data_IF_512037010171
#
_entry.id   IF_512037010171
#
_cell.length_a   1.000
_cell.length_b   1.000
_cell.length_c   1.000
_cell.angle_alpha   90.00
_cell.angle_beta   90.00
_cell.angle_gamma   90.00
#
_symmetry.space_group_name_H-M   'P 1'
#
loop_
_entity.id
_entity.type
_entity.pdbx_description
1 polymer ?
#
# COMPACT_ATOMS: atom_id res chain seq x y z
N UNK A 1 -4.93 -3.59 22.58
CA UNK A 1 -4.51 -2.20 21.53
C UNK A 1 -3.23 -1.86 21.16
N UNK A 2 -2.23 -1.25 22.16
CA UNK A 2 -1.12 -0.45 22.46
C UNK A 2 -0.10 -2.03 21.85
N UNK A 3 0.06 -2.99 22.31
CA UNK A 3 0.95 -3.69 21.41
C UNK A 3 0.80 -4.84 20.32
N UNK A 4 -0.14 -4.37 19.64
CA UNK A 4 -0.54 -4.77 18.36
C UNK A 4 -0.31 -3.40 17.22
N UNK A 5 -0.21 -2.26 18.01
CA UNK A 5 0.14 -0.69 17.57
C UNK A 5 1.71 -0.76 17.42
N UNK A 6 2.31 -1.31 18.32
CA UNK A 6 3.78 -1.54 18.46
C UNK A 6 4.20 -2.73 17.18
N UNK A 7 3.57 -3.86 17.23
CA UNK A 7 3.89 -4.98 16.39
C UNK A 7 4.20 -4.40 14.89
N UNK A 8 2.71 -3.72 14.69
CA UNK A 8 2.31 -3.03 13.36
C UNK A 8 3.96 -2.14 12.52
N UNK A 9 4.05 -0.76 13.77
CA UNK A 9 4.62 -0.39 13.63
C UNK A 9 6.50 -1.00 13.57
N UNK A 10 6.34 -1.68 14.14
CA UNK A 10 8.01 -2.40 14.18
C UNK A 10 8.43 -3.49 12.90
N UNK A 11 7.07 -3.57 12.59
CA UNK A 11 6.71 -4.28 10.61
C UNK A 11 7.15 -3.76 9.79
N UNK A 12 6.38 -2.30 10.03
CA UNK A 12 6.24 -1.14 9.18
C UNK A 12 8.25 -0.64 8.76
N UNK A 13 8.67 -0.50 9.88
CA UNK A 13 10.26 -0.06 9.78
C UNK A 13 10.70 -0.97 9.47
N UNK A 14 10.94 -2.17 9.80
CA UNK A 14 11.60 -3.61 9.28
C UNK A 14 11.74 -3.53 8.20
N UNK A 15 10.49 -3.35 7.73
CA UNK A 15 9.96 -3.58 5.92
C UNK A 15 10.51 -2.19 4.80
N UNK A 16 10.75 -1.17 5.87
CA UNK A 16 11.68 -0.09 4.83
C UNK A 16 12.85 -0.13 5.00
N UNK A 17 13.28 -0.36 5.97
CA UNK A 17 14.62 -0.30 6.30
C UNK A 17 15.08 -1.85 5.48
N UNK A 18 14.32 -3.15 4.71
CA UNK A 18 14.70 -4.37 4.06
C UNK A 18 14.38 -3.62 2.75
N UNK A 19 13.64 -2.64 2.48
CA UNK A 19 13.43 -2.42 1.05
C UNK A 19 15.13 -1.04 0.62
N UNK A 20 15.30 -0.47 1.96
CA UNK A 20 16.32 0.50 1.22
C UNK A 20 17.54 -0.24 1.29
N UNK A 21 17.58 -1.39 1.77
CA UNK A 21 18.73 -2.14 1.65
C UNK A 21 18.83 -3.00 0.54
N UNK A 22 17.38 -3.45 -0.13
CA UNK A 22 17.68 -4.03 -1.54
C UNK A 22 18.03 -3.15 -2.35
N UNK A 23 17.30 -1.97 -2.05
CA UNK A 23 17.59 -0.58 -3.63
C UNK A 23 19.19 -0.38 -3.55
N UNK A 24 19.42 -0.44 -1.85
CA UNK A 24 21.39 0.27 -2.28
C UNK A 24 21.89 -1.14 -3.02
N UNK A 25 21.86 -2.56 -2.83
CA UNK A 25 22.85 -3.69 -3.07
C UNK A 25 22.59 -3.46 -4.55
N UNK A 26 21.32 -3.16 -5.27
CA UNK A 26 20.91 -3.39 -6.49
C UNK A 26 22.22 -2.46 -7.84
N UNK A 27 22.08 -1.64 -7.27
CA UNK A 27 23.38 -0.16 -8.08
C UNK A 27 24.72 -1.20 -7.39
N UNK A 28 25.00 -1.42 -6.51
CA UNK A 28 26.47 -2.24 -6.11
C UNK A 28 26.40 -3.57 -6.92
N UNK A 29 25.78 -4.31 -6.67
CA UNK A 29 25.72 -5.82 -7.81
C UNK A 29 25.61 -5.37 -9.43
N UNK A 30 24.87 -4.23 -9.86
CA UNK A 30 25.36 -4.10 -11.12
C UNK A 30 26.44 -3.37 -11.46
N UNK A 31 27.53 -2.77 -10.35
CA UNK A 31 28.93 -2.42 -10.88
C UNK A 31 29.72 -3.44 -10.42
N UNK A 32 29.25 -4.01 -9.95
CA UNK A 32 30.33 -5.48 -9.68
C UNK A 32 30.28 -5.87 -10.65
N UNK A 33 29.33 -6.35 -11.22
CA UNK A 33 28.55 -7.32 -12.41
C UNK A 33 29.40 -6.56 -13.69
N UNK A 34 29.49 -5.42 -13.90
CA UNK A 34 30.08 -4.33 -14.73
C UNK A 34 31.52 -4.82 -14.37
N UNK A 35 32.22 -4.83 -13.32
CA UNK A 35 33.68 -4.83 -13.06
C UNK A 35 34.02 -6.86 -13.33
N UNK A 36 33.14 -7.34 -13.39
CA UNK A 36 33.59 -9.15 -13.24
C UNK A 36 33.37 -9.23 -14.76
N UNK A 37 32.88 -8.76 -15.81
CA UNK A 37 32.72 -8.44 -16.92
C UNK A 37 34.02 -8.18 -17.77
N UNK A 38 34.61 -6.99 -17.19
CA UNK A 38 35.58 -6.32 -17.99
C UNK A 38 36.95 -7.08 -17.34
N UNK A 39 36.55 -7.69 -16.25
CA UNK A 39 38.14 -8.64 -15.60
C UNK A 39 37.84 -9.83 -16.85
N UNK A 40 36.77 -10.49 -16.94
CA UNK A 40 36.15 -11.69 -18.27
C UNK A 40 36.82 -11.09 -19.25
N UNK A 41 36.63 -10.18 -19.86
CA UNK A 41 37.34 -9.82 -21.61
C UNK A 41 38.73 -9.71 -21.32
N UNK A 42 39.48 -9.24 -19.91
CA UNK A 42 40.64 -8.93 -20.11
C UNK A 42 41.51 -10.10 -20.01
N UNK A 43 40.74 -11.30 -19.27
CA UNK A 43 41.39 -12.67 -19.31
C UNK A 43 41.02 -13.12 -20.17
N UNK A 44 40.29 -12.87 -21.05
CA UNK A 44 39.57 -13.75 -22.48
C UNK A 44 40.89 -13.17 -23.35
N UNK A 45 41.46 -11.93 -23.64
CA UNK A 45 42.12 -11.27 -24.33
C UNK A 45 43.34 -12.17 -24.06
N UNK A 46 43.97 -11.83 -23.18
CA UNK A 46 45.40 -12.33 -22.49
C UNK A 46 45.37 -14.23 -22.80
N UNK A 47 44.37 -14.83 -22.43
CA UNK A 47 43.96 -16.75 -23.39
C UNK A 47 44.09 -16.52 -24.42
N UNK A 48 43.86 -15.58 -25.35
CA UNK A 48 43.60 -15.65 -26.90
C UNK A 48 45.51 -15.20 -27.25
N UNK A 49 46.29 -13.92 -26.79
CA UNK A 49 47.09 -13.75 -26.85
C UNK A 49 48.19 -15.07 -26.55
N UNK A 50 48.10 -15.37 -25.30
CA UNK A 50 49.01 -16.36 -24.59
C UNK A 50 48.93 -17.72 -26.03
N UNK A 51 47.31 -17.98 -26.06
CA UNK A 51 47.59 -19.12 -27.37
C UNK A 51 48.18 -19.10 -28.59
N UNK A 52 47.90 -17.54 -29.20
CA UNK A 52 48.60 -16.93 -30.33
C UNK A 52 50.15 -17.13 -30.12
N UNK A 53 50.54 -16.91 -28.90
CA UNK A 53 51.91 -17.14 -28.88
C UNK A 53 52.76 -18.65 -28.92
N UNK A 54 51.56 -19.74 -28.24
CA UNK A 54 51.98 -20.90 -27.79
C UNK A 54 52.04 -21.15 -29.68
N UNK A 55 50.81 -21.21 -30.33
CA UNK A 55 50.54 -21.41 -31.67
C UNK A 55 51.79 -21.39 -32.42
N UNK A 56 51.98 -19.75 -32.04
CA UNK A 56 53.55 -19.29 -33.45
C UNK A 56 54.93 -19.93 -32.59
N UNK A 57 55.03 -20.11 -31.45
CA UNK A 57 55.82 -21.35 -30.72
C UNK A 57 55.70 -22.80 -31.20
N UNK A 58 54.76 -22.91 -31.82
CA UNK A 58 54.20 -24.38 -32.96
C UNK A 58 54.15 -24.19 -34.40
N UNK A 59 54.62 -23.10 -34.84
CA UNK A 59 54.78 -22.82 -36.36
C UNK A 59 56.44 -23.79 -36.38
N UNK A 60 56.36 -24.56 -37.49
CA UNK A 60 57.01 -25.57 -37.51
C UNK A 60 58.43 -24.65 -38.42
N UNK A 61 59.20 -24.37 -37.76
CA UNK A 61 61.01 -23.28 -38.59
C UNK A 61 61.89 -24.92 -38.52
N UNK A 62 61.63 -25.27 -39.78
CA UNK A 62 62.91 -26.01 -40.57
C UNK A 62 64.04 -25.42 -40.54
N UNK A 63 64.83 -25.80 -39.13
CA UNK A 63 66.42 -25.75 -39.34
C UNK A 63 66.54 -26.30 -38.52
N UNK A 64 67.59 -27.42 -39.23
CA UNK A 64 68.13 -28.57 -38.80
C UNK A 64 69.19 -28.40 -37.13
N UNK A 65 68.37 -29.07 -36.22
CA UNK A 65 69.19 -29.20 -35.01
C UNK A 65 70.10 -30.32 -34.89
N UNK A 66 71.74 -30.72 -34.39
CA UNK A 66 72.20 -31.40 -34.35
C UNK A 66 71.55 -32.24 -32.88
N UNK A 67 71.37 -33.07 -32.68
CA UNK A 67 71.19 -34.16 -31.98
C UNK A 67 71.68 -33.97 -30.01
N UNK A 68 70.84 -33.03 -29.56
CA UNK A 68 71.54 -32.64 -28.02
C UNK A 68 70.91 -33.71 -27.61
N UNK A 69 72.12 -34.36 -26.29
CA UNK A 69 72.01 -35.70 -25.52
C UNK A 69 70.99 -35.48 -24.52
N UNK A 70 69.92 -36.93 -24.03
CA UNK A 70 69.30 -36.80 -23.22
C UNK A 70 69.50 -36.21 -21.96
N UNK A 71 68.79 -35.65 -21.71
CA UNK A 71 68.85 -34.77 -20.31
C UNK A 71 67.31 -34.55 -20.38
N UNK A 72 66.69 -35.24 -18.75
CA UNK A 72 65.45 -35.14 -18.49
C UNK A 72 64.54 -34.09 -18.65
N UNK A 73 62.71 -34.32 -19.08
CA UNK A 73 62.06 -33.07 -18.96
C UNK A 73 62.47 -31.83 -17.85
N UNK A 74 62.79 -30.62 -18.41
CA UNK A 74 63.41 -29.70 -17.60
C UNK A 74 61.89 -29.79 -15.93
N UNK A 75 62.22 -30.10 -14.82
CA UNK A 75 61.37 -30.27 -13.64
C UNK A 75 60.52 -29.20 -13.47
N UNK A 76 61.16 -27.80 -14.02
CA UNK A 76 60.29 -26.48 -14.00
C UNK A 76 59.30 -26.46 -15.14
N UNK A 77 59.23 -27.33 -15.80
CA UNK A 77 57.81 -27.08 -17.29
C UNK A 77 56.93 -28.23 -16.33
N UNK A 78 57.50 -29.43 -15.54
CA UNK A 78 56.34 -30.32 -14.93
C UNK A 78 55.84 -29.60 -13.82
N UNK A 79 56.51 -28.78 -12.99
CA UNK A 79 56.21 -28.48 -11.53
C UNK A 79 55.23 -27.10 -12.03
N UNK A 80 55.41 -26.10 -13.11
CA UNK A 80 54.14 -25.33 -13.53
C UNK A 80 52.69 -25.81 -14.14
N UNK A 81 52.91 -27.41 -14.61
CA UNK A 81 51.60 -28.17 -15.53
C UNK A 81 51.22 -28.66 -14.11
N UNK A 82 52.13 -28.89 -12.88
CA UNK A 82 51.67 -29.34 -11.57
C UNK A 82 50.45 -28.20 -11.13
N UNK A 83 51.15 -26.97 -11.09
CA UNK A 83 50.97 -25.81 -10.51
C UNK A 83 49.37 -25.29 -11.22
N UNK A 84 49.76 -25.36 -12.57
CA UNK A 84 48.40 -24.91 -12.91
C UNK A 84 47.21 -25.90 -13.36
N UNK A 85 47.39 -27.06 -12.91
CA UNK A 85 46.18 -27.86 -12.88
C UNK A 85 45.90 -28.47 -11.15
N UNK A 86 46.77 -28.24 -10.70
CA UNK A 86 46.12 -27.59 -9.09
C UNK A 86 45.33 -26.28 -8.96
N UNK A 87 45.78 -25.35 -9.44
CA UNK A 87 44.70 -24.09 -9.75
C UNK A 87 43.55 -24.41 -10.65
N UNK A 88 43.50 -25.15 -11.49
CA UNK A 88 42.45 -25.78 -12.18
C UNK A 88 41.47 -26.65 -11.53
N UNK A 89 41.82 -27.32 -10.45
CA UNK A 89 41.26 -28.40 -9.65
C UNK A 89 40.46 -26.91 -8.51
N UNK A 90 41.40 -26.28 -8.16
CA UNK A 90 40.60 -25.32 -6.99
C UNK A 90 39.41 -24.39 -7.83
N UNK A 91 39.80 -23.77 -9.12
CA UNK A 91 38.79 -23.00 -9.88
C UNK A 91 37.39 -23.99 -9.95
N UNK A 92 37.53 -25.52 -10.41
CA UNK A 92 36.77 -26.35 -10.41
C UNK A 92 35.89 -26.52 -9.32
N UNK A 93 36.51 -26.65 -8.37
CA UNK A 93 35.91 -26.52 -6.51
C UNK A 93 35.03 -25.29 -6.61
N UNK A 94 35.62 -24.51 -6.52
CA UNK A 94 34.65 -22.85 -6.61
C UNK A 94 33.94 -22.91 -7.20
N UNK A 95 34.28 -23.00 -8.92
CA UNK A 95 32.95 -22.96 -9.43
C UNK A 95 31.68 -23.61 -8.81
N UNK A 96 31.81 -24.99 -8.80
CA UNK A 96 31.05 -25.97 -8.25
C UNK A 96 30.36 -25.68 -6.85
N UNK A 97 31.27 -24.58 -6.09
CA UNK A 97 30.36 -24.19 -4.56
C UNK A 97 29.32 -22.58 -4.90
N UNK A 98 29.92 -22.26 -5.96
CA UNK A 98 29.12 -20.72 -6.96
C UNK A 98 27.86 -21.43 -7.88
N UNK A 99 28.03 -22.32 -8.22
CA UNK A 99 27.01 -23.34 -8.75
C UNK A 99 25.52 -23.68 -8.09
N UNK A 100 26.55 -24.38 -7.00
CA UNK A 100 25.07 -24.43 -5.77
C UNK A 100 24.80 -23.35 -5.31
N UNK A 101 25.37 -22.94 -4.88
CA UNK A 101 24.95 -21.02 -4.04
C UNK A 101 23.83 -20.46 -5.08
N UNK A 102 24.23 -20.29 -6.54
CA UNK A 102 23.25 -19.84 -7.18
C UNK A 102 22.00 -20.33 -7.38
N UNK A 103 22.08 -21.84 -7.47
CA UNK A 103 20.86 -22.82 -7.28
C UNK A 103 19.91 -22.62 -5.81
N UNK A 104 20.43 -22.43 -4.73
CA UNK A 104 19.96 -21.69 -3.38
C UNK A 104 19.16 -20.85 -3.63
N UNK A 105 19.55 -19.55 -4.20
CA UNK A 105 18.93 -18.37 -4.68
C UNK A 105 17.84 -18.25 -5.60
N UNK A 106 18.47 -19.46 -6.52
CA UNK A 106 16.87 -19.42 -7.35
C UNK A 106 15.68 -19.94 -6.92
N UNK A 107 16.09 -21.16 -5.92
CA UNK A 107 14.87 -21.49 -5.23
C UNK A 107 14.26 -20.92 -4.44
N UNK A 108 15.04 -19.93 -3.51
CA UNK A 108 14.82 -19.17 -2.45
C UNK A 108 13.77 -18.20 -3.60
N UNK A 109 13.90 -17.45 -4.74
CA UNK A 109 13.33 -16.66 -5.25
C UNK A 109 12.28 -17.16 -5.82
N UNK A 110 11.92 -18.77 -6.43
CA UNK A 110 11.00 -19.09 -6.85
C UNK A 110 9.63 -19.45 -5.79
N UNK A 111 10.22 -19.57 -4.22
CA UNK A 111 9.67 -20.00 -3.07
C UNK A 111 8.70 -17.96 -2.78
N UNK A 112 9.91 -17.40 -2.48
CA UNK A 112 9.22 -16.05 -2.52
C UNK A 112 8.24 -15.73 -4.01
N UNK A 113 8.36 -15.84 -5.22
CA UNK A 113 7.19 -15.46 -6.29
C UNK A 113 6.27 -16.66 -5.56
N UNK A 114 6.03 -17.74 -4.98
CA UNK A 114 5.42 -18.45 -4.90
C UNK A 114 4.04 -17.85 -3.74
N UNK A 115 5.17 -17.55 -2.78
CA UNK A 115 4.37 -16.89 -1.92
C UNK A 115 3.50 -15.82 -1.80
N UNK A 116 4.35 -14.86 -3.09
CA UNK A 116 3.88 -13.42 -3.21
C UNK A 116 2.34 -13.83 -3.90
N UNK A 117 2.55 -15.02 -4.91
CA UNK A 117 0.84 -14.73 -5.92
C UNK A 117 -0.27 -15.54 -4.34
N UNK A 118 0.33 -16.66 -3.63
CA UNK A 118 -1.09 -16.98 -2.46
C UNK A 118 -1.15 -15.78 -1.72
N UNK A 119 -0.51 -14.43 -1.50
CA UNK A 119 -1.00 -13.52 -0.76
C UNK A 119 -2.35 -12.70 -1.81
N UNK A 120 -1.80 -12.74 -3.18
CA UNK A 120 -2.67 -11.99 -4.07
C UNK A 120 -3.61 -12.55 -3.86
N UNK A 121 -3.69 -13.94 -3.80
CA UNK A 121 -4.92 -14.84 -3.83
C UNK A 121 -5.88 -14.72 -2.90
N UNK A 122 -4.83 -14.32 -1.83
CA UNK A 122 -5.90 -14.51 -0.49
C UNK A 122 -6.25 -13.24 -0.29
N UNK A 123 -5.31 -12.28 -0.82
CA UNK A 123 -6.15 -10.35 -0.86
C UNK A 123 -7.34 -10.67 -1.49
N UNK A 124 -7.23 -11.46 -2.94
CA UNK A 124 -8.81 -10.97 -3.43
C UNK A 124 -9.68 -11.87 -3.13
N UNK A 125 -9.34 -12.99 -2.51
CA UNK A 125 -10.41 -13.67 -1.96
C UNK A 125 -11.51 -12.88 -0.77
N UNK A 126 -10.07 -12.20 0.07
CA UNK A 126 -10.80 -11.51 0.97
C UNK A 126 -11.56 -10.44 0.82
N UNK A 127 -11.54 -9.80 -0.26
CA UNK A 127 -11.93 -8.46 -1.06
C UNK A 127 -13.04 -8.87 -1.79
N UNK A 128 -13.47 -10.44 -1.93
CA UNK A 128 -14.82 -10.94 -2.92
C UNK A 128 -15.97 -11.23 -1.59
N UNK A 129 -15.12 -11.76 -0.33
CA UNK A 129 -15.88 -12.07 0.77
C UNK A 129 -16.61 -11.03 1.48
N UNK A 130 -15.64 -9.73 1.19
CA UNK A 130 -15.80 -8.49 2.11
C UNK A 130 -17.29 -8.01 1.16
N UNK A 131 -16.87 -8.02 -0.28
CA UNK A 131 -18.05 -7.43 -1.14
C UNK A 131 -19.25 -8.43 -1.25
N UNK A 132 -19.32 -9.53 -0.88
CA UNK A 132 -20.78 -10.47 -0.83
C UNK A 132 -21.04 -10.35 1.14
N UNK A 133 -20.08 -9.74 2.33
CA UNK A 133 -20.96 -9.82 3.31
C UNK A 133 -21.58 -8.70 2.99
N UNK A 134 -20.79 -7.51 2.35
CA UNK A 134 -21.50 -6.41 2.14
C UNK A 134 -22.99 -6.27 1.44
N UNK A 135 -22.83 -6.74 0.24
CA UNK A 135 -24.12 -7.35 -0.40
C UNK A 135 -24.95 -8.61 0.20
N UNK A 136 -25.09 -9.12 1.42
CA UNK A 136 -25.85 -9.66 2.72
C UNK A 136 -26.43 -9.00 3.51
N UNK A 137 -25.58 -7.85 3.72
CA UNK A 137 -25.34 -6.66 5.03
C UNK A 137 -26.84 -5.79 3.76
N UNK A 138 -26.45 -5.19 2.78
CA UNK A 138 -27.59 -4.45 1.92
C UNK A 138 -28.36 -4.73 1.44
N UNK A 139 -28.88 -6.70 1.81
CA UNK A 139 -30.28 -7.57 1.52
C UNK A 139 -30.80 -7.36 2.86
N UNK A 140 -30.07 -7.37 3.85
CA UNK A 140 -30.88 -7.17 5.19
C UNK A 140 -31.59 -6.03 5.78
N UNK A 141 -33.19 -6.15 5.63
CA UNK A 141 -33.71 -5.34 5.83
C UNK A 141 -33.21 -4.18 7.29
N UNK A 142 -32.96 -2.91 7.25
CA UNK A 142 -32.75 -2.13 8.27
C UNK A 142 -31.68 -1.61 8.30
N UNK A 143 -30.49 -2.04 7.52
CA UNK A 143 -29.23 -2.12 7.42
C UNK A 143 -29.03 -0.15 6.98
N UNK A 144 -28.25 0.54 7.43
CA UNK A 144 -28.27 1.67 7.22
C UNK A 144 -27.11 2.50 6.91
N UNK A 145 -26.75 2.85 5.83
CA UNK A 145 -25.33 3.10 4.62
C UNK A 145 -24.90 4.49 5.71
N UNK A 146 -23.43 4.58 5.76
CA UNK A 146 -23.18 5.64 6.28
C UNK A 146 -21.74 6.06 6.16
N UNK A 147 -21.66 7.38 5.67
CA UNK A 147 -20.80 7.99 5.47
C UNK A 147 -20.01 9.25 5.85
N UNK A 148 -18.50 9.07 6.09
CA UNK A 148 -18.15 10.54 7.01
C UNK A 148 -16.70 10.55 6.10
N UNK A 149 -16.56 12.07 5.53
CA UNK A 149 -15.50 12.25 4.95
C UNK A 149 -15.26 13.55 5.86
N UNK A 150 -14.27 14.08 5.17
CA UNK A 150 -13.10 14.93 5.76
C UNK A 150 -12.01 15.41 5.16
N UNK A 151 -11.91 16.91 4.76
CA UNK A 151 -10.37 17.23 3.82
C UNK A 151 -9.34 17.46 5.04
N UNK A 152 -9.97 17.30 6.55
CA UNK A 152 -8.78 17.16 7.72
C UNK A 152 -8.47 16.18 8.39
N UNK A 153 -7.48 14.91 7.93
CA UNK A 153 -7.08 14.22 8.43
C UNK A 153 -6.88 14.19 9.85
N UNK A 154 -6.28 15.31 10.12
CA UNK A 154 -6.16 15.11 11.86
C UNK A 154 -7.37 14.79 12.53
N UNK A 155 -8.41 16.02 12.28
CA UNK A 155 -10.01 15.90 12.69
C UNK A 155 -10.61 14.73 12.43
N UNK A 156 -10.30 14.14 12.08
CA UNK A 156 -10.88 13.00 11.08
C UNK A 156 -11.11 11.69 12.64
N UNK A 157 -9.94 11.65 13.12
CA UNK A 157 -10.67 10.86 14.50
C UNK A 157 -11.57 11.40 15.85
N UNK A 158 -11.62 12.78 15.99
CA UNK A 158 -12.74 13.61 16.63
C UNK A 158 -13.67 13.61 16.19
N UNK A 159 -13.73 13.77 14.37
CA UNK A 159 -15.38 13.46 14.05
C UNK A 159 -15.66 12.34 13.90
N UNK A 160 -14.42 11.24 13.73
CA UNK A 160 -15.31 9.80 13.82
C UNK A 160 -16.08 9.33 15.32
N UNK A 161 -15.34 9.71 16.00
CA UNK A 161 -15.65 9.24 17.66
C UNK A 161 -16.82 9.67 17.80
N UNK A 162 -17.37 11.25 17.33
CA UNK A 162 -19.09 12.03 17.61
C UNK A 162 -19.08 11.66 16.55
N UNK A 163 -19.33 10.66 15.14
CA UNK A 163 -20.27 10.10 14.07
C UNK A 163 -20.51 8.57 14.80
N UNK A 164 -19.69 8.37 15.79
CA UNK A 164 -19.95 6.97 16.20
C UNK A 164 -21.03 6.66 17.49
N UNK A 165 -20.97 7.98 18.52
CA UNK A 165 -21.49 8.34 19.24
C UNK A 165 -23.05 8.39 18.96
N UNK A 166 -22.89 9.56 17.83
CA UNK A 166 -24.33 10.03 17.63
C UNK A 166 -25.15 8.78 16.62
N UNK A 167 -24.56 7.76 16.02
CA UNK A 167 -24.94 6.78 15.94
C UNK A 167 -25.30 5.77 16.97
N UNK A 168 -25.02 5.66 17.53
CA UNK A 168 -25.37 4.66 19.19
C UNK A 168 -26.59 5.43 19.82
N UNK A 169 -26.41 6.96 20.10
CA UNK A 169 -27.67 7.44 20.45
C UNK A 169 -28.96 7.35 20.15
N UNK A 170 -28.56 7.07 18.59
CA UNK A 170 -29.61 6.85 17.50
C UNK A 170 -29.93 5.68 17.43
N UNK A 171 -29.86 4.52 18.44
CA UNK A 171 -30.32 3.00 18.44
C UNK A 171 -29.44 2.61 17.27
N UNK A 172 -27.78 2.93 16.03
CA UNK A 172 -27.75 2.27 15.56
C UNK A 172 -26.44 1.33 15.97
N UNK A 173 -26.17 0.55 15.40
CA UNK A 173 -25.28 -0.46 15.85
C UNK A 173 -24.23 -0.93 14.46
N UNK A 174 -22.66 -0.24 14.76
CA UNK A 174 -22.03 -0.34 13.42
C UNK A 174 -21.51 -1.41 13.18
N UNK A 175 -21.52 -2.56 12.01
CA UNK A 175 -21.46 -3.63 11.70
C UNK A 175 -20.17 -3.82 10.98
N UNK A 176 -20.05 -2.66 10.10
CA UNK A 176 -18.90 -2.43 9.04
C UNK A 176 -18.10 -1.01 9.43
N UNK A 177 -16.73 -1.02 9.17
CA UNK A 177 -16.42 0.02 9.32
C UNK A 177 -14.66 0.44 8.07
N UNK A 178 -15.21 0.54 7.00
CA UNK A 178 -14.17 0.65 6.06
C UNK A 178 -13.47 2.13 5.52
N UNK A 179 -12.19 2.51 5.98
CA UNK A 179 -11.78 3.38 5.88
C UNK A 179 -11.15 3.10 4.38
N UNK A 180 -11.22 2.14 3.60
CA UNK A 180 -10.27 2.25 2.57
C UNK A 180 -11.36 2.56 1.07
N UNK A 181 -12.78 2.60 1.30
CA UNK A 181 -13.39 3.09 0.61
C UNK A 181 -13.52 4.19 0.09
N UNK A 182 -13.35 5.09 1.09
CA UNK A 182 -13.37 6.77 1.17
C UNK A 182 -11.99 7.43 0.86
N UNK A 183 -11.39 7.06 0.10
CA UNK A 183 -10.32 7.96 -0.86
C UNK A 183 -10.76 7.57 -1.95
N UNK A 184 -12.06 9.14 -1.22
CA UNK A 184 -12.88 9.56 -2.34
C UNK A 184 -12.43 10.50 -3.26
N UNK A 185 -11.59 10.34 -3.89
CA UNK A 185 -11.20 11.38 -5.04
C UNK A 185 -10.52 12.78 -4.55
N UNK A 186 -8.85 12.43 -4.20
CA UNK A 186 -8.08 13.64 -4.11
C UNK A 186 -7.88 13.82 -2.37
N UNK A 187 -8.32 14.75 -2.05
CA UNK A 187 -7.60 15.05 -0.44
C UNK A 187 -8.84 14.88 0.68
N UNK A 188 -10.14 14.43 0.40
CA UNK A 188 -11.08 14.17 0.82
C UNK A 188 -10.25 12.26 2.12
N UNK A 189 -10.51 12.14 3.20
CA UNK A 189 -10.30 11.12 3.81
C UNK A 189 -11.54 10.78 4.44
N UNK A 190 -12.40 9.87 4.33
CA UNK A 190 -13.50 9.11 4.84
C UNK A 190 -13.76 7.59 5.24
N UNK A 191 -14.75 7.56 5.89
CA UNK A 191 -14.92 6.16 6.54
C UNK A 191 -16.22 5.59 6.10
N UNK A 192 -16.47 5.08 5.17
CA UNK A 192 -17.80 4.37 4.93
C UNK A 192 -18.24 3.33 6.20
N UNK A 193 -19.26 3.45 6.57
CA UNK A 193 -20.38 2.72 7.42
C UNK A 193 -21.40 2.06 7.27
N UNK A 194 -21.31 0.91 8.06
CA UNK A 194 -22.55 -0.31 7.50
C UNK A 194 -22.94 -0.56 8.88
N UNK A 195 -24.52 0.62 9.02
CA UNK A 195 -25.05 0.09 10.70
C UNK A 195 -26.31 -0.28 10.18
N UNK A 196 -26.69 -1.16 11.81
CA UNK A 196 -27.73 -1.77 11.86
C UNK A 196 -28.76 -1.06 12.79
N UNK A 197 -29.52 -1.30 12.84
CA UNK A 197 -31.11 -1.60 13.74
C UNK A 197 -31.92 -0.21 14.17
N UNK A 198 -32.12 -0.10 12.74
CA UNK A 198 -33.31 0.92 12.23
C UNK A 198 -33.51 1.56 10.80
N UNK A 199 -34.79 1.54 10.87
CA UNK A 199 -35.58 1.69 9.39
C UNK A 199 -34.83 3.28 8.81
N UNK A 200 -33.75 3.31 7.70
CA UNK A 200 -33.43 4.17 6.99
C UNK A 200 -33.63 6.07 7.23
N UNK A 201 -35.31 5.22 6.78
CA UNK A 201 -36.51 6.33 6.49
C UNK A 201 -36.73 7.26 7.91
N UNK A 202 -37.50 6.35 9.02
CA UNK A 202 -37.20 6.86 10.11
C UNK A 202 -36.27 7.57 10.74
N UNK A 203 -35.20 6.95 10.31
CA UNK A 203 -33.87 7.45 11.27
C UNK A 203 -33.96 8.92 10.99
N UNK A 204 -33.48 8.99 9.39
CA UNK A 204 -33.38 10.29 8.73
C UNK A 204 -34.43 11.46 9.20
N UNK A 205 -35.62 10.94 9.41
CA UNK A 205 -36.82 11.88 9.97
C UNK A 205 -36.40 12.34 11.35
N UNK A 206 -36.28 11.36 12.25
CA UNK A 206 -36.01 11.60 13.05
C UNK A 206 -34.79 12.94 13.23
N UNK A 207 -33.71 12.27 12.79
CA UNK A 207 -32.55 13.33 12.49
C UNK A 207 -33.00 14.73 12.58
N UNK A 208 -33.30 14.47 11.29
CA UNK A 208 -34.42 15.99 11.01
C UNK A 208 -34.73 16.93 11.74
N UNK A 209 -35.68 15.82 12.35
CA UNK A 209 -36.69 16.50 13.43
C UNK A 209 -36.20 17.31 14.38
N UNK A 210 -34.78 16.15 14.71
CA UNK A 210 -33.75 17.24 16.03
C UNK A 210 -33.12 18.20 15.55
N UNK A 211 -32.82 18.14 14.40
CA UNK A 211 -31.88 19.24 13.70
C UNK A 211 -32.45 20.45 13.81
N UNK A 212 -33.93 20.21 13.31
CA UNK A 212 -34.99 21.46 12.84
C UNK A 212 -35.38 22.30 14.39
N UNK A 213 -35.38 21.28 15.82
CA UNK A 213 -35.26 21.93 16.93
C UNK A 213 -34.16 22.27 17.57
N UNK A 214 -33.21 22.65 16.61
CA UNK A 214 -32.00 22.69 17.43
C UNK A 214 -31.98 24.12 17.25
N UNK A 215 -31.90 24.72 18.52
CA UNK A 215 -31.98 26.35 18.84
C UNK A 215 -30.70 26.67 20.00
N UNK A 216 -30.25 25.65 20.08
CA UNK A 216 -28.95 26.03 21.52
C UNK A 216 -27.63 25.01 20.72
N UNK A 217 -26.81 26.23 20.81
CA UNK A 217 -25.60 25.05 20.81
C UNK A 217 -24.94 24.44 22.05
N UNK A 218 -25.32 24.65 22.95
CA UNK A 218 -24.97 23.93 24.11
C UNK A 218 -25.08 23.06 24.88
N UNK A 219 -26.48 22.24 23.88
CA UNK A 219 -27.52 21.27 23.79
C UNK A 219 -25.89 19.71 23.92
N UNK A 220 -25.97 18.58 24.88
CA UNK A 220 -25.36 18.13 25.12
C UNK A 220 -25.90 16.77 24.39
N UNK A 221 -26.33 16.90 23.05
CA UNK A 221 -26.95 16.07 22.29
C UNK A 221 -25.43 15.10 21.46
N UNK A 222 -25.61 14.25 21.35
CA UNK A 222 -24.46 13.74 19.95
C UNK A 222 -24.60 14.13 18.66
N UNK A 223 -26.14 14.28 18.14
CA UNK A 223 -26.41 15.07 17.25
C UNK A 223 -25.72 16.09 17.10
N UNK A 224 -25.97 17.32 18.14
CA UNK A 224 -25.55 18.66 18.10
C UNK A 224 -23.76 18.80 18.27
N UNK A 225 -23.44 17.26 19.17
CA UNK A 225 -21.78 17.58 19.28
C UNK A 225 -21.33 16.91 17.80
N UNK A 226 -21.67 15.88 17.05
CA UNK A 226 -21.03 16.13 15.76
C UNK A 226 -21.22 17.58 14.38
N UNK A 227 -22.54 17.88 15.27
CA UNK A 227 -23.30 19.05 14.24
C UNK A 227 -21.29 20.33 14.10
N UNK A 228 -21.41 20.18 15.67
CA UNK A 228 -20.46 21.17 16.21
C UNK A 228 -18.77 20.88 15.68
N UNK A 229 -18.35 19.82 15.72
CA UNK A 229 -17.44 18.84 15.10
C UNK A 229 -17.18 19.33 13.89
N UNK A 230 -18.36 19.27 12.95
CA UNK A 230 -18.32 19.45 11.28
C UNK A 230 -18.57 21.02 11.71
N UNK A 231 -18.60 21.69 12.10
CA UNK A 231 -19.35 23.07 11.85
C UNK A 231 -17.26 24.03 12.16
N UNK A 232 -16.55 22.96 13.06
CA UNK A 232 -15.25 23.16 13.60
C UNK A 232 -14.05 22.98 12.82
N UNK A 233 -14.55 22.28 11.93
CA UNK A 233 -14.09 22.06 10.19
C UNK A 233 -13.68 23.27 9.24
N UNK A 234 -11.82 23.16 9.41
CA UNK A 234 -11.16 24.64 8.52
C UNK A 234 -12.30 23.85 6.95
N UNK A 235 -11.26 22.81 6.52
CA UNK A 235 -11.63 22.31 5.27
C UNK A 235 -13.59 22.02 5.14
N UNK A 236 -13.62 20.93 4.25
CA UNK A 236 -15.19 20.67 4.00
C UNK A 236 -14.65 19.15 4.67
N UNK A 237 -16.28 19.15 5.26
CA UNK A 237 -16.86 17.71 5.53
C UNK A 237 -18.39 17.34 5.48
N UNK A 238 -18.21 16.07 5.13
CA UNK A 238 -19.89 15.24 5.17
C UNK A 238 -20.07 13.85 6.41
N UNK A 239 -21.27 14.36 6.89
CA UNK A 239 -21.80 13.04 7.71
C UNK A 239 -22.84 12.51 7.24
N UNK A 240 -23.19 11.63 6.44
CA UNK A 240 -24.02 10.90 6.13
C UNK A 240 -24.63 9.44 7.17
N UNK A 241 -26.16 9.57 6.89
CA UNK A 241 -26.62 8.64 7.90
C UNK A 241 -28.11 7.88 6.83
N UNK A 242 -28.03 7.49 6.51
CA UNK A 242 -28.99 6.98 5.16
C UNK A 242 -29.06 7.93 4.15
N UNK A 243 -30.42 8.36 3.78
CA UNK A 243 -31.09 9.86 3.60
C UNK A 243 -30.58 10.95 3.98
N UNK A 244 -30.13 10.97 5.55
CA UNK A 244 -29.90 12.36 5.97
C UNK A 244 -28.43 12.39 6.20
N UNK A 245 -27.79 14.16 5.53
CA UNK A 245 -26.93 14.51 4.91
C UNK A 245 -26.61 15.53 6.38
N UNK A 246 -25.14 15.82 6.62
CA UNK A 246 -24.78 17.16 7.08
C UNK A 246 -23.56 17.14 6.51
N UNK A 247 -23.53 18.54 5.95
CA UNK A 247 -22.06 19.19 4.86
C UNK A 247 -21.89 20.21 5.39
N UNK A 248 -20.72 20.43 5.37
CA UNK A 248 -19.35 21.55 6.16
C UNK A 248 -19.17 22.07 4.71
N UNK A 249 -18.97 23.13 4.48
CA UNK A 249 -18.08 23.89 3.91
C UNK A 249 -17.28 25.24 4.33
N UNK A 250 -16.67 25.70 3.61
CA UNK A 250 -15.51 26.97 4.14
C UNK A 250 -16.72 27.88 4.63
N UNK A 251 -17.95 27.99 3.85
CA UNK A 251 -18.77 28.88 4.02
C UNK A 251 -20.22 28.75 4.51
N UNK A 252 -20.65 26.96 4.39
CA UNK A 252 -22.00 27.18 5.03
C UNK A 252 -21.83 25.87 5.45
N UNK A 253 -22.94 25.58 6.64
CA UNK A 253 -22.89 24.36 6.94
C UNK A 253 -24.55 23.90 6.80
N UNK A 254 -25.08 22.73 6.04
CA UNK A 254 -26.53 22.52 5.73
C UNK A 254 -26.53 21.16 6.24
N UNK A 255 -27.77 20.98 6.22
CA UNK A 255 -28.45 19.94 6.60
C UNK A 255 -29.81 19.26 5.63
N UNK A 256 -29.81 17.99 5.05
CA UNK A 256 -31.10 18.04 4.67
C UNK A 256 -31.52 16.32 4.47
N UNK A 257 -32.40 16.27 3.94
CA UNK A 257 -32.43 14.83 3.82
C UNK A 257 -33.09 14.02 2.03
N UNK A 258 -31.95 13.75 1.75
CA UNK A 258 -31.59 13.46 0.51
C UNK A 258 -32.75 12.45 -0.16
N UNK A 259 -33.36 12.19 -1.39
CA UNK A 259 -34.23 11.08 -1.68
C UNK A 259 -33.44 10.10 -2.34
N UNK A 260 -34.16 8.63 -2.17
CA UNK A 260 -32.76 7.47 -2.21
C UNK A 260 -32.58 6.80 -4.03
N UNK A 261 -32.32 8.55 -4.18
CA UNK A 261 -32.11 8.13 -6.02
C UNK A 261 -30.27 8.43 -6.24
N UNK A 262 -29.63 7.74 -6.33
CA UNK A 262 -28.10 7.78 -6.52
C UNK A 262 -27.12 7.52 -6.34
N UNK A 263 -26.21 7.37 -7.10
CA UNK A 263 -24.77 7.07 -6.25
C UNK A 263 -24.44 8.28 -5.71
N UNK A 264 -24.00 8.34 -4.19
CA UNK A 264 -23.43 8.98 -3.70
C UNK A 264 -23.03 10.37 -4.18
N UNK A 265 -22.96 11.80 -4.45
CA UNK A 265 -22.00 12.86 -4.57
C UNK A 265 -20.84 12.36 -3.46
N UNK A 266 -19.76 12.09 -4.27
CA UNK A 266 -18.09 11.87 -3.99
C UNK A 266 -17.91 13.36 -2.92
N UNK A 267 -17.83 14.58 -3.52
CA UNK A 267 -17.48 15.69 -2.93
C UNK A 267 -18.46 16.82 -2.28
N UNK A 268 -17.73 17.06 -1.51
CA UNK A 268 -18.83 17.82 -0.23
C UNK A 268 -20.06 18.93 -1.05
N UNK A 269 -19.03 19.65 -1.76
CA UNK A 269 -20.21 21.12 -2.56
C UNK A 269 -21.23 20.62 -3.30
N UNK A 270 -21.20 19.21 -4.01
CA UNK A 270 -21.89 18.62 -4.73
C UNK A 270 -23.20 18.54 -3.80
N UNK A 271 -22.93 17.74 -2.69
CA UNK A 271 -24.39 17.87 -1.47
C UNK A 271 -24.84 19.09 -1.09
N UNK A 272 -24.14 20.07 -1.39
CA UNK A 272 -24.61 21.63 -0.93
C UNK A 272 -25.51 21.96 -1.81
N UNK A 273 -25.22 21.78 -3.00
CA UNK A 273 -26.04 21.96 -4.22
C UNK A 273 -27.26 21.55 -4.74
N UNK A 274 -27.32 19.99 -3.81
CA UNK A 274 -28.16 19.28 -4.27
C UNK A 274 -29.24 19.42 -2.71
N UNK A 275 -28.58 19.70 -1.81
CA UNK A 275 -29.30 20.59 -0.89
C UNK A 275 -30.09 21.46 -0.47
N UNK A 276 -29.06 22.59 -1.50
CA UNK A 276 -30.40 23.62 -1.72
C UNK A 276 -31.36 24.03 -2.80
N UNK A 277 -31.17 22.77 -3.90
CA UNK A 277 -31.96 22.18 -4.60
C UNK A 277 -33.74 21.57 -4.07
N UNK A 278 -33.26 21.19 -2.39
CA UNK A 278 -34.47 20.56 -1.91
C UNK A 278 -35.54 21.66 -1.48
N UNK A 279 -36.46 21.03 -1.57
CA UNK A 279 -37.84 21.75 -0.72
C UNK A 279 -37.54 22.12 0.44
N UNK A 280 -37.78 23.68 0.94
CA UNK A 280 -37.65 23.85 2.12
C UNK A 280 -37.73 23.21 3.60
N UNK A 281 -38.48 22.18 3.47
CA UNK A 281 -39.41 21.34 4.48
C UNK A 281 -38.58 20.28 4.42
N UNK A 282 -37.18 20.20 3.74
CA UNK A 282 -36.18 19.39 3.57
C UNK A 282 -35.06 19.51 3.70
N UNK A 283 -34.40 20.91 3.81
CA UNK A 283 -33.60 21.24 3.99
C UNK A 283 -33.17 22.44 5.18
N UNK A 284 -31.99 22.54 6.23
CA UNK A 284 -31.98 23.57 6.84
C UNK A 284 -30.35 23.85 7.37
N UNK A 285 -30.88 25.50 7.12
CA UNK A 285 -29.32 26.19 7.13
C UNK A 285 -28.75 26.27 9.08
N UNK A 286 -27.64 25.84 9.17
CA UNK A 286 -26.59 26.01 10.17
C UNK A 286 -25.61 26.72 10.35
N UNK A 287 -25.68 27.16 9.23
CA UNK A 287 -24.47 28.42 8.86
C UNK A 287 -24.13 28.83 10.83
N UNK A 288 -24.85 29.31 11.58
CA UNK A 288 -25.05 30.14 12.67
C UNK A 288 -24.30 29.20 13.37
N UNK A 289 -23.81 27.70 13.38
CA UNK A 289 -22.95 27.09 14.49
C UNK A 289 -21.81 26.90 14.15
N UNK A 290 -20.80 27.58 12.41
CA UNK A 290 -20.00 27.96 12.56
C UNK A 290 -19.41 29.26 13.51
N UNK A 291 -18.02 29.00 13.94
CA UNK A 291 -17.54 29.77 14.63
C UNK A 291 -16.65 30.87 13.44
N UNK A 292 -17.28 32.40 13.63
CA UNK A 292 -16.10 32.89 12.64
C UNK A 292 -15.03 33.21 12.80
N UNK A 293 -13.97 31.98 13.49
CA UNK A 293 -12.23 32.36 13.45
C UNK A 293 -11.49 32.42 12.11
#
# INVERSE_FOLDING_TARGET
MTTVILVLLCLAIAGRELYLASDKRLPQAQAELRSLRKQLNELSKDHASLKQVVDEATEPVGIPIPPPQAEGPPADLAERLESVTGRVDKLERQFGDYTGELTGIDLDRDAQRALARSLDAVEQDVQELHREMLDRLDREEGVVPGVLLSEEGESEALLASAYEQCAAECGLRIRVRDQRSAQATGTYWGTLYQMSGRRPDVLAEDLFSYVRGLYDPQDASAVNTLLTELASLRGGGVAQFGPFVAVSTQSALLCGVLPDEGTPPTEPWQFVDHIRELPADRQRDLTWLRSDD
#
